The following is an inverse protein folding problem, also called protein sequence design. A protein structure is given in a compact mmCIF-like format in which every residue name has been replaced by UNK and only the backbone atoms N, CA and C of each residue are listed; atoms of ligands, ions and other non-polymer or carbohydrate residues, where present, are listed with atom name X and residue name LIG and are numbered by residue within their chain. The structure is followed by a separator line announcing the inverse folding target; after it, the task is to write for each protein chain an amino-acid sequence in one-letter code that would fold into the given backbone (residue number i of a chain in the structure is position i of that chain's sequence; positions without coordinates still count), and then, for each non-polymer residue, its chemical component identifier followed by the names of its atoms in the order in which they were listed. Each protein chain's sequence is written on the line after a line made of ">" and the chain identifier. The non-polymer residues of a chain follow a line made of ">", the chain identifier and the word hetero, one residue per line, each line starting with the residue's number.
data_IF_542097727139
#
_entry.id   IF_542097727139
#
_cell.length_a   1.000
_cell.length_b   1.000
_cell.length_c   1.000
_cell.angle_alpha   90.00
_cell.angle_beta   90.00
_cell.angle_gamma   90.00
#
_symmetry.space_group_name_H-M   'P 1'
#
loop_
_entity.id
_entity.type
_entity.pdbx_description
1 polymer ?
#
# COMPACT_ATOMS: atom_id res chain seq x y z
N UNK A 1 -16.90 -8.10 13.65
CA UNK A 1 -16.86 -8.57 12.32
C UNK A 1 -18.30 -7.66 11.79
N UNK A 2 -19.15 -7.76 12.71
CA UNK A 2 -20.29 -7.19 12.21
C UNK A 2 -20.29 -5.68 12.37
N UNK A 3 -19.82 -5.00 13.45
CA UNK A 3 -19.51 -3.84 13.98
C UNK A 3 -19.09 -3.05 12.68
N UNK A 4 -17.85 -3.33 12.27
CA UNK A 4 -17.26 -2.96 11.26
C UNK A 4 -17.78 -3.00 9.64
N UNK A 5 -18.19 -4.34 9.30
CA UNK A 5 -19.20 -4.52 8.30
C UNK A 5 -20.08 -3.39 8.21
N UNK A 6 -20.97 -2.99 9.34
CA UNK A 6 -21.81 -2.05 9.15
C UNK A 6 -21.35 -0.41 8.95
N UNK A 7 -19.82 -0.02 9.84
CA UNK A 7 -20.06 0.94 9.65
C UNK A 7 -19.05 0.86 7.90
N UNK A 8 -18.39 0.51 7.40
CA UNK A 8 -17.98 0.24 5.80
C UNK A 8 -18.86 0.47 4.77
N UNK A 9 -20.40 -0.40 5.28
CA UNK A 9 -21.33 -0.21 4.32
C UNK A 9 -22.36 1.14 4.80
N UNK A 10 -22.25 1.41 5.95
CA UNK A 10 -22.42 2.96 6.53
C UNK A 10 -21.97 4.21 5.53
N UNK A 11 -20.56 3.85 5.66
CA UNK A 11 -19.88 4.42 4.47
C UNK A 11 -20.36 4.78 3.51
N UNK A 12 -20.57 3.40 2.68
CA UNK A 12 -20.43 2.84 1.47
C UNK A 12 -21.86 3.97 1.27
N UNK A 13 -22.92 3.50 1.87
CA UNK A 13 -24.10 4.56 1.47
C UNK A 13 -24.53 5.73 1.76
N UNK A 14 -23.45 6.27 2.59
CA UNK A 14 -23.28 7.69 2.74
C UNK A 14 -22.70 8.78 1.07
N UNK A 15 -21.13 7.84 0.71
CA UNK A 15 -20.66 7.91 -0.30
C UNK A 15 -22.08 8.10 -1.48
N UNK A 16 -22.68 6.57 -2.02
CA UNK A 16 -23.77 6.61 -2.61
C UNK A 16 -24.14 7.68 -2.30
N UNK A 17 -25.29 8.17 -1.66
CA UNK A 17 -25.70 9.34 -1.25
C UNK A 17 -25.80 10.37 -1.93
N UNK A 18 -24.60 10.85 -1.44
CA UNK A 18 -23.73 11.92 -1.76
C UNK A 18 -23.50 12.26 -3.14
N UNK A 19 -22.83 10.91 -3.76
CA UNK A 19 -22.88 10.72 -5.28
C UNK A 19 -23.78 10.99 -6.52
N UNK A 20 -25.24 10.34 -5.27
CA UNK A 20 -26.41 10.53 -6.52
C UNK A 20 -27.08 11.69 -6.29
N UNK A 21 -27.26 12.46 -4.81
CA UNK A 21 -27.36 13.80 -4.37
C UNK A 21 -26.70 14.84 -5.52
N UNK A 22 -25.39 14.97 -5.62
CA UNK A 22 -24.82 15.80 -6.13
C UNK A 22 -24.57 15.74 -7.34
N UNK A 23 -24.96 14.26 -7.95
CA UNK A 23 -25.17 13.72 -9.72
C UNK A 23 -23.41 13.69 -10.35
N UNK A 24 -22.55 13.63 -9.22
CA UNK A 24 -21.07 12.91 -9.56
C UNK A 24 -21.02 12.11 -10.35
N UNK A 25 -20.00 11.86 -11.39
CA UNK A 25 -19.29 11.00 -12.43
C UNK A 25 -18.55 10.46 -11.83
N UNK A 26 -18.81 10.10 -10.15
CA UNK A 26 -17.54 9.03 -9.69
C UNK A 26 -18.31 8.45 -8.73
N UNK A 27 -18.28 6.82 -8.77
CA UNK A 27 -19.00 5.87 -7.68
C UNK A 27 -19.51 5.79 -6.51
N UNK A 28 -20.32 6.11 -5.82
CA UNK A 28 -19.85 6.50 -4.44
C UNK A 28 -19.31 6.06 -3.51
N UNK A 29 -18.31 4.90 -3.85
CA UNK A 29 -17.68 3.78 -2.98
C UNK A 29 -16.22 4.36 -3.00
N UNK A 30 -15.91 5.67 -3.97
CA UNK A 30 -14.33 6.33 -3.91
C UNK A 30 -15.36 7.30 -2.79
N UNK A 31 -16.36 7.95 -2.89
CA UNK A 31 -16.51 9.05 -1.82
C UNK A 31 -16.86 8.28 -0.53
N UNK A 32 -17.15 7.65 -0.36
CA UNK A 32 -17.07 6.70 1.15
C UNK A 32 -16.12 6.28 1.78
N UNK A 33 -15.11 5.93 0.60
CA UNK A 33 -13.96 5.77 1.21
C UNK A 33 -12.82 6.65 1.70
N UNK A 34 -13.09 7.84 0.83
CA UNK A 34 -12.42 9.40 1.50
C UNK A 34 -13.50 9.57 2.76
N UNK A 35 -14.86 9.32 2.80
CA UNK A 35 -15.55 9.71 4.47
C UNK A 35 -14.73 8.82 5.48
N UNK A 36 -14.69 7.72 5.10
CA UNK A 36 -13.94 6.65 6.32
C UNK A 36 -12.48 7.27 6.59
N UNK A 37 -11.46 7.26 5.75
CA UNK A 37 -10.12 8.12 5.96
C UNK A 37 -9.95 9.32 6.49
N UNK A 38 -11.28 10.33 6.37
CA UNK A 38 -11.08 11.86 7.14
C UNK A 38 -11.67 10.77 8.53
N UNK A 39 -12.82 10.27 9.03
CA UNK A 39 -13.09 10.07 10.34
C UNK A 39 -11.92 9.22 10.69
N UNK A 40 -11.11 8.16 10.07
CA UNK A 40 -10.16 7.45 10.59
C UNK A 40 -8.92 8.39 11.07
N UNK A 41 -8.90 9.53 10.32
CA UNK A 41 -7.53 10.44 10.38
C UNK A 41 -8.12 11.19 11.69
N UNK A 42 -9.17 11.51 12.07
CA UNK A 42 -9.89 12.32 12.93
C UNK A 42 -10.16 11.92 14.64
N UNK A 43 -10.27 10.40 14.67
CA UNK A 43 -9.99 9.49 15.84
C UNK A 43 -9.30 7.83 15.05
N UNK A 44 -7.78 8.12 16.13
CA UNK A 44 -7.11 7.15 16.53
C UNK A 44 -7.71 6.03 17.35
N UNK A 45 -8.45 5.95 18.34
CA UNK A 45 -9.36 4.89 19.06
C UNK A 45 -10.10 4.53 17.96
N UNK A 46 -10.60 4.69 17.12
CA UNK A 46 -11.87 4.22 15.90
C UNK A 46 -11.17 3.20 15.21
N UNK A 47 -9.64 3.85 14.51
CA UNK A 47 -8.53 2.69 13.62
C UNK A 47 -8.57 1.71 14.28
N UNK A 48 -8.02 1.33 15.61
CA UNK A 48 -7.80 0.46 16.35
C UNK A 48 -8.86 -0.49 16.28
N UNK A 49 -9.80 0.05 16.60
CA UNK A 49 -11.14 -0.78 16.82
C UNK A 49 -11.89 -1.51 15.78
N UNK A 50 -11.50 -0.94 14.42
CA UNK A 50 -12.35 -1.50 12.85
C UNK A 50 -10.68 -2.68 12.27
N UNK A 51 -9.84 -2.32 12.64
CA UNK A 51 -8.95 -2.83 11.99
C UNK A 51 -8.99 -4.66 12.06
N UNK A 52 -8.87 -5.07 13.11
CA UNK A 52 -8.64 -6.13 12.93
C UNK A 52 -9.65 -7.08 12.15
N UNK A 53 -11.06 -6.27 12.43
CA UNK A 53 -11.91 -6.92 11.62
C UNK A 53 -11.82 -6.85 10.20
N UNK A 54 -11.40 -5.70 9.56
CA UNK A 54 -11.43 -5.39 8.49
C UNK A 54 -10.38 -6.06 7.86
N UNK A 55 -9.32 -6.64 8.35
CA UNK A 55 -7.89 -7.30 7.70
C UNK A 55 -8.47 -8.65 7.90
N UNK A 56 -9.98 -9.12 8.91
CA UNK A 56 -10.39 -10.49 8.67
C UNK A 56 -11.78 -10.55 7.12
N UNK A 57 -11.69 -9.46 7.07
CA UNK A 57 -13.16 -8.56 5.69
C UNK A 57 -12.36 -9.49 4.48
N UNK A 58 -10.47 -8.96 4.41
CA UNK A 58 -10.00 -8.66 3.07
C UNK A 58 -9.79 -10.21 2.72
N UNK A 59 -9.50 -10.94 3.33
CA UNK A 59 -9.73 -12.62 3.42
C UNK A 59 -10.61 -12.72 2.71
N UNK A 60 -11.95 -12.38 2.95
CA UNK A 60 -13.32 -12.83 1.85
C UNK A 60 -13.04 -11.74 0.55
N UNK A 61 -12.18 -10.90 0.27
CA UNK A 61 -12.27 -10.55 -0.70
C UNK A 61 -11.97 -11.36 -2.13
N UNK A 62 -11.70 -12.18 -2.33
CA UNK A 62 -11.43 -13.55 -3.36
C UNK A 62 -13.45 -13.42 -3.90
N UNK A 63 -14.20 -13.48 -3.16
CA UNK A 63 -15.53 -13.19 -3.15
C UNK A 63 -16.23 -12.08 -4.03
N UNK A 64 -15.72 -11.15 -3.49
CA UNK A 64 -15.81 -9.78 -4.08
C UNK A 64 -15.51 -9.61 -5.63
N UNK A 65 -14.61 -9.87 -5.78
CA UNK A 65 -14.17 -10.17 -7.54
C UNK A 65 -14.51 -11.68 -8.15
N UNK A 66 -15.44 -12.40 -8.12
CA UNK A 66 -16.21 -13.22 -8.80
C UNK A 66 -17.37 -13.00 -9.46
N UNK A 67 -18.05 -11.59 -8.81
CA UNK A 67 -18.83 -10.97 -10.27
C UNK A 67 -18.04 -10.33 -11.47
N UNK A 68 -17.02 -9.46 -10.66
CA UNK A 68 -16.75 -8.63 -12.21
C UNK A 68 -15.79 -9.81 -12.55
N UNK A 69 -14.87 -10.88 -12.24
CA UNK A 69 -14.79 -12.03 -13.30
C UNK A 69 -15.51 -12.70 -13.94
N UNK A 70 -16.67 -13.05 -13.57
CA UNK A 70 -17.26 -14.01 -14.34
C UNK A 70 -18.29 -12.56 -15.69
N UNK A 71 -18.24 -11.29 -15.57
CA UNK A 71 -18.21 -10.23 -16.53
C UNK A 71 -17.20 -10.45 -17.37
N UNK A 72 -15.98 -10.38 -17.08
CA UNK A 72 -14.72 -10.85 -18.18
C UNK A 72 -15.34 -11.92 -18.76
N UNK A 73 -15.56 -13.35 -18.38
CA UNK A 73 -15.70 -14.64 -19.15
C UNK A 73 -17.06 -14.55 -19.91
N UNK A 74 -17.64 -13.94 -19.95
CA UNK A 74 -18.51 -13.72 -21.07
C UNK A 74 -18.26 -13.33 -22.22
N UNK A 75 -17.06 -12.42 -22.03
CA UNK A 75 -16.31 -11.73 -23.36
C UNK A 75 -14.68 -12.54 -23.40
N UNK A 76 -14.81 -13.45 -23.00
CA UNK A 76 -13.65 -14.36 -23.21
C UNK A 76 -13.04 -14.55 -24.33
N UNK A 77 -14.03 -15.04 -25.77
CA UNK A 77 -13.83 -15.03 -26.87
C UNK A 77 -13.21 -13.81 -27.59
N UNK A 78 -13.69 -12.52 -27.14
CA UNK A 78 -12.81 -11.23 -27.25
C UNK A 78 -12.19 -10.69 -26.87
N UNK A 79 -11.56 -11.19 -25.36
CA UNK A 79 -10.24 -10.86 -24.94
C UNK A 79 -9.22 -11.52 -25.38
N UNK A 80 -9.50 -12.96 -25.90
CA UNK A 80 -8.72 -13.64 -26.62
C UNK A 80 -8.15 -13.62 -27.74
N UNK A 81 -8.62 -13.05 -28.76
CA UNK A 81 -8.54 -12.17 -30.06
C UNK A 81 -7.39 -11.45 -29.76
N UNK A 82 -7.73 -10.31 -28.64
CA UNK A 82 -7.34 -9.33 -28.38
C UNK A 82 -6.27 -8.70 -27.09
N UNK A 83 -5.42 -10.30 -27.34
CA UNK A 83 -4.83 -10.43 -25.73
C UNK A 83 -3.78 -9.41 -25.89
N UNK A 84 -2.98 -9.29 -26.97
CA UNK A 84 -2.02 -8.75 -27.78
C UNK A 84 -1.85 -7.35 -26.95
N UNK A 85 -2.93 -6.04 -27.91
CA UNK A 85 -3.06 -5.04 -27.79
C UNK A 85 -3.68 -4.69 -26.19
N UNK A 86 -4.30 -5.67 -25.47
CA UNK A 86 -4.89 -5.75 -24.46
C UNK A 86 -3.24 -6.21 -23.23
N UNK A 87 -2.39 -6.56 -23.47
CA UNK A 87 -1.11 -6.70 -22.47
C UNK A 87 -0.35 -5.80 -22.59
N UNK A 88 -0.17 -5.03 -23.70
CA UNK A 88 0.57 -4.09 -24.36
C UNK A 88 0.43 -2.54 -23.54
N UNK A 89 -1.16 -2.62 -23.61
CA UNK A 89 -1.99 -1.19 -23.17
C UNK A 89 -1.62 -1.43 -21.58
N UNK A 90 -2.04 -2.54 -21.11
CA UNK A 90 -1.89 -2.64 -19.94
C UNK A 90 0.02 -2.30 -18.90
N UNK A 91 0.94 -3.09 -19.82
CA UNK A 91 2.58 -2.43 -19.60
C UNK A 91 2.64 -1.24 -20.21
N UNK A 92 2.32 -0.47 -21.00
CA UNK A 92 2.60 0.86 -21.16
C UNK A 92 2.04 1.67 -20.44
N UNK A 93 0.57 1.53 -20.00
CA UNK A 93 0.03 1.96 -19.24
C UNK A 93 0.46 2.20 -17.58
N UNK A 94 0.81 0.82 -16.74
CA UNK A 94 1.53 0.79 -15.81
C UNK A 94 2.97 1.35 -15.18
N UNK A 95 3.60 1.40 -16.73
CA UNK A 95 4.98 1.87 -17.02
C UNK A 95 4.64 3.46 -16.81
N UNK A 96 3.88 4.15 -17.92
CA UNK A 96 3.89 5.43 -17.52
C UNK A 96 3.36 6.21 -16.61
N UNK A 97 2.09 5.59 -16.31
CA UNK A 97 1.45 6.39 -14.30
C UNK A 97 3.10 5.83 -13.38
N UNK A 98 3.72 5.23 -13.67
CA UNK A 98 4.77 4.91 -12.97
C UNK A 98 5.85 6.07 -13.39
N UNK A 99 5.59 6.30 -14.30
CA UNK A 99 7.35 7.51 -14.71
C UNK A 99 6.49 9.14 -14.26
N UNK A 100 5.33 8.68 -14.98
CA UNK A 100 4.75 10.52 -14.05
C UNK A 100 4.68 10.28 -12.42
N UNK A 101 4.29 9.38 -12.04
CA UNK A 101 4.02 9.67 -10.24
C UNK A 101 5.16 9.88 -10.07
N UNK A 102 6.16 9.41 -10.24
CA UNK A 102 8.28 9.55 -10.30
C UNK A 102 8.87 10.81 -10.41
N UNK A 103 8.31 11.06 -11.41
CA UNK A 103 7.98 12.86 -12.04
C UNK A 103 7.67 13.91 -11.12
N UNK A 104 6.85 13.62 -10.73
CA UNK A 104 5.47 14.30 -10.23
C UNK A 104 6.06 14.31 -8.56
N UNK A 105 6.40 13.43 -8.46
CA UNK A 105 7.21 12.83 -6.77
C UNK A 105 8.21 13.62 -6.17
N UNK A 106 9.22 13.95 -7.57
CA UNK A 106 10.62 14.44 -7.89
C UNK A 106 10.35 16.17 -7.46
N UNK A 107 9.65 16.26 -8.69
CA UNK A 107 9.12 18.00 -8.74
C UNK A 107 8.68 18.55 -7.59
N UNK A 108 8.17 17.44 -7.04
CA UNK A 108 7.45 18.32 -6.03
C UNK A 108 8.84 17.69 -4.57
N UNK A 109 9.35 17.13 -4.85
CA UNK A 109 10.56 17.29 -3.76
C UNK A 109 11.31 18.21 -4.04
N UNK A 110 11.62 18.67 -5.22
CA UNK A 110 12.56 19.38 -5.57
C UNK A 110 12.02 21.03 -5.35
N UNK A 111 10.45 21.31 -5.60
CA UNK A 111 10.01 22.53 -5.28
C UNK A 111 9.50 22.63 -3.63
N UNK A 112 9.09 21.48 -2.63
CA UNK A 112 9.33 21.38 -1.19
C UNK A 112 10.40 21.08 -0.69
N UNK A 113 11.54 21.62 -1.04
CA UNK A 113 12.80 21.50 -0.97
C UNK A 113 12.57 21.08 0.45
N UNK A 114 13.08 20.08 1.09
CA UNK A 114 12.87 20.10 2.96
C UNK A 114 14.25 20.55 3.37
N UNK A 115 13.96 20.85 4.22
CA UNK A 115 15.19 21.95 5.16
C UNK A 115 15.49 20.64 5.92
N UNK A 116 16.07 19.54 5.23
CA UNK A 116 16.11 18.61 5.95
C UNK A 116 17.41 18.89 6.39
N UNK A 117 17.27 19.20 7.67
CA UNK A 117 18.69 19.31 8.70
C UNK A 117 19.10 17.51 8.73
N UNK A 118 20.36 17.63 8.37
CA UNK A 118 20.69 16.28 7.98
C UNK A 118 20.68 15.14 9.30
N UNK A 119 20.09 13.97 8.20
CA UNK A 119 19.63 13.15 9.28
C UNK A 119 20.68 13.01 9.91
N UNK A 120 20.83 13.13 11.68
CA UNK A 120 21.07 12.26 12.54
C UNK A 120 21.05 11.10 12.58
N UNK A 121 21.95 9.97 11.82
CA UNK A 121 22.07 9.34 11.86
C UNK A 121 22.31 8.68 13.26
N UNK A 122 21.02 7.63 13.83
CA UNK A 122 21.25 7.22 15.12
C UNK A 122 21.96 6.11 14.95
N UNK A 123 22.45 5.42 13.78
CA UNK A 123 23.16 4.28 13.53
C UNK A 123 24.59 4.48 13.34
N UNK A 124 25.13 5.82 13.19
CA UNK A 124 26.25 6.79 13.48
C UNK A 124 26.62 6.19 14.84
N UNK A 125 26.10 4.79 15.21
CA UNK A 125 26.99 4.71 16.27
C UNK A 125 28.34 4.08 16.64
N UNK A 126 28.87 4.23 17.40
CA UNK A 126 30.82 3.96 17.51
C UNK A 126 30.98 2.24 17.35
N UNK A 127 30.82 1.40 16.56
CA UNK A 127 31.39 0.53 17.05
C UNK A 127 32.49 -0.09 16.24
N UNK A 128 33.23 0.64 16.26
CA UNK A 128 34.72 0.80 15.80
C UNK A 128 35.37 1.89 16.58
N UNK A 129 35.04 2.39 17.66
CA UNK A 129 35.57 2.80 18.97
C UNK A 129 35.65 1.82 20.45
N UNK A 130 36.60 0.93 20.20
CA UNK A 130 37.83 0.54 21.34
C UNK A 130 36.79 -0.30 22.07
N UNK A 131 37.56 -1.00 22.97
CA UNK A 131 37.91 -2.36 24.23
C UNK A 131 37.54 -3.13 24.20
N UNK A 132 38.10 -4.12 24.62
CA UNK A 132 38.22 -5.28 25.97
C UNK A 132 36.96 -6.11 26.03
N UNK A 133 36.68 -6.88 24.68
CA UNK A 133 36.08 -8.60 24.57
C UNK A 133 36.56 -9.33 23.51
N UNK A 134 37.88 -9.43 24.15
CA UNK A 134 38.49 -10.82 23.43
C UNK A 134 38.69 -11.97 24.47
N UNK A 135 38.13 -12.93 24.40
CA UNK A 135 39.02 -14.18 25.45
C UNK A 135 40.19 -14.96 24.34
N UNK A 136 40.96 -14.82 25.13
CA UNK A 136 42.01 -15.76 24.92
C UNK A 136 42.60 -16.32 23.36
N UNK A 137 43.84 -15.65 23.13
CA UNK A 137 44.58 -16.11 22.12
C UNK A 137 44.53 -17.99 22.10
N UNK A 138 43.66 -17.79 20.87
CA UNK A 138 43.99 -19.42 20.80
C UNK A 138 45.07 -18.99 19.67
N UNK A 139 46.44 -19.87 20.27
CA UNK A 139 47.75 -19.96 19.81
C UNK A 139 48.03 -21.12 18.46
N UNK A 140 47.41 -20.74 17.29
CA UNK A 140 47.94 -21.49 16.49
C UNK A 140 48.82 -22.01 15.85
N UNK A 141 50.34 -21.54 16.74
CA UNK A 141 51.40 -21.90 16.48
C UNK A 141 52.20 -23.11 17.04
N UNK A 142 51.58 -24.18 17.10
CA UNK A 142 52.13 -25.45 17.16
C UNK A 142 51.58 -26.78 16.95
N UNK A 143 51.84 -26.99 15.17
CA UNK A 143 51.83 -27.90 14.89
C UNK A 143 53.32 -28.05 14.05
N UNK A 144 54.15 -28.67 14.94
CA UNK A 144 55.20 -29.48 14.61
C UNK A 144 54.41 -30.81 13.49
N UNK A 145 54.88 -31.07 12.92
CA UNK A 145 55.67 -32.28 11.81
C UNK A 145 56.49 -33.54 13.14
N UNK A 146 56.32 -34.25 13.16
CA UNK A 146 56.60 -35.41 12.41
C UNK A 146 55.16 -36.54 11.58
#
# INVERSE_FOLDING_TARGET
>A
MIKTFTVLLAYQCLGELIAYAANLPIPGAVIGMVLLLASLSLSPGFSSAIESDALALLKFLPLLFVPPGVGIMVFAGRVAHDLLPIAVSVVVCTALTIAVTALVGQGLCALWRPSAAPLKTPFASPLHADEKTAPAAVDIAKVDTP
#
